data_IF_022213705604
#
_entry.id   IF_022213705604
#
_cell.length_a   1.000
_cell.length_b   1.000
_cell.length_c   1.000
_cell.angle_alpha   90.00
_cell.angle_beta   90.00
_cell.angle_gamma   90.00
#
_symmetry.space_group_name_H-M   'P 1'
#
loop_
_entity.id
_entity.type
_entity.pdbx_description
1 polymer ?
#
# COMPACT_ATOMS: atom_id res chain seq x y z
N UNK A 1 9.11 9.45 21.77
CA UNK A 1 9.35 8.18 21.46
C UNK A 1 9.92 8.08 19.95
N UNK A 2 10.51 7.52 19.31
CA UNK A 2 11.00 7.42 18.24
C UNK A 2 10.03 7.01 17.05
N UNK A 3 10.19 7.98 15.73
CA UNK A 3 9.18 8.00 14.86
C UNK A 3 9.19 6.71 14.74
N UNK A 4 7.68 5.94 14.00
CA UNK A 4 7.81 4.95 13.24
C UNK A 4 6.90 5.31 11.83
N UNK A 5 7.32 3.90 10.51
CA UNK A 5 7.12 3.70 9.65
C UNK A 5 6.46 2.87 9.02
N UNK A 6 6.11 2.26 8.26
CA UNK A 6 6.14 1.24 7.50
C UNK A 6 6.43 1.10 6.32
N UNK A 7 6.98 0.33 5.60
CA UNK A 7 7.95 0.08 4.50
C UNK A 7 7.03 -0.64 3.69
N UNK A 8 6.31 -0.92 2.56
CA UNK A 8 5.44 -1.63 1.63
C UNK A 8 6.09 -1.95 0.23
N UNK A 9 5.69 -3.23 -0.13
CA UNK A 9 6.13 -3.01 -1.82
C UNK A 9 4.96 -3.95 -2.22
N UNK A 10 5.13 -3.55 -3.47
CA UNK A 10 3.77 -4.46 -4.77
C UNK A 10 4.62 -6.05 -5.35
N UNK A 11 4.02 -6.70 -5.09
CA UNK A 11 4.78 -8.47 -5.17
C UNK A 11 4.04 -9.27 -5.75
N UNK A 12 4.25 -10.36 -6.12
CA UNK A 12 3.97 -11.17 -6.95
C UNK A 12 3.09 -10.65 -7.97
N UNK A 13 4.43 -10.00 -8.41
CA UNK A 13 3.11 -9.86 -10.11
C UNK A 13 4.14 -10.44 -11.34
N UNK A 14 4.48 -11.26 -10.97
CA UNK A 14 4.51 -12.28 -12.12
C UNK A 14 3.43 -13.14 -12.60
N UNK A 15 3.24 -13.61 -13.27
CA UNK A 15 2.47 -14.44 -14.40
C UNK A 15 3.00 -15.94 -14.93
N UNK A 16 2.45 -17.02 -14.54
CA UNK A 16 2.89 -18.31 -15.70
C UNK A 16 4.56 -17.73 -15.48
N UNK A 17 5.07 -18.22 -16.88
CA UNK A 17 6.66 -17.98 -16.61
C UNK A 17 7.33 -16.60 -16.90
N UNK A 18 6.60 -15.98 -16.80
CA UNK A 18 6.95 -14.71 -16.92
C UNK A 18 7.02 -13.98 -15.41
N UNK A 19 8.80 -13.69 -14.97
CA UNK A 19 8.57 -12.71 -13.83
C UNK A 19 8.85 -11.12 -13.54
N UNK A 20 8.47 -10.52 -12.97
CA UNK A 20 7.98 -9.00 -13.03
C UNK A 20 8.63 -8.55 -11.44
N UNK A 21 9.72 -7.99 -11.80
CA UNK A 21 10.42 -7.21 -11.05
C UNK A 21 11.33 -8.26 -9.64
N UNK A 22 11.92 -8.45 -8.57
CA UNK A 22 12.84 -9.02 -7.62
C UNK A 22 12.09 -9.08 -6.59
N UNK A 23 11.30 -9.94 -5.98
CA UNK A 23 10.39 -10.32 -5.28
C UNK A 23 11.19 -10.89 -3.64
N UNK A 24 11.94 -11.61 -4.20
CA UNK A 24 13.17 -12.22 -3.22
C UNK A 24 14.25 -10.65 -2.75
N UNK A 25 14.48 -10.21 -3.57
CA UNK A 25 15.16 -8.98 -2.76
C UNK A 25 14.75 -8.11 -1.81
N UNK A 26 13.34 -7.50 -2.39
CA UNK A 26 12.49 -6.60 -1.53
C UNK A 26 12.09 -7.35 -0.39
N UNK A 27 11.68 -8.45 -0.41
CA UNK A 27 11.21 -9.01 0.85
C UNK A 27 12.39 -8.96 2.07
N UNK A 28 13.85 -8.70 1.56
CA UNK A 28 14.66 -8.33 2.96
C UNK A 28 14.35 -6.67 3.02
N UNK A 29 13.90 -5.86 2.49
CA UNK A 29 13.98 -4.23 2.85
C UNK A 29 12.54 -3.91 3.59
N UNK A 30 11.82 -4.43 2.83
CA UNK A 30 10.37 -4.06 3.26
C UNK A 30 9.70 -5.28 4.60
N UNK A 31 8.61 -4.14 5.05
CA UNK A 31 7.97 -5.38 6.06
C UNK A 31 6.75 -5.06 6.20
N UNK A 32 5.88 -5.00 4.96
CA UNK A 32 4.52 -5.61 4.15
C UNK A 32 4.82 -5.88 2.81
N UNK A 33 4.22 -6.24 2.41
CA UNK A 33 3.81 -7.31 1.22
C UNK A 33 2.45 -7.02 0.79
N UNK A 34 2.00 -6.23 -0.47
CA UNK A 34 0.82 -6.15 -1.21
C UNK A 34 1.14 -7.40 -2.16
N UNK A 35 0.56 -8.57 -2.19
CA UNK A 35 0.95 -9.31 -2.83
C UNK A 35 -0.48 -9.61 -4.16
N UNK A 36 -0.25 -9.45 -5.55
CA UNK A 36 -1.06 -9.49 -6.41
C UNK A 36 -2.06 -10.71 -6.25
N UNK A 37 -3.61 -10.55 -6.30
CA UNK A 37 -4.40 -11.51 -6.28
C UNK A 37 -4.78 -12.08 -7.43
N UNK A 38 -4.15 -12.35 -8.70
CA UNK A 38 -4.55 -13.14 -10.12
C UNK A 38 -5.40 -12.24 -11.02
N UNK A 39 -5.57 -11.30 -10.57
CA UNK A 39 -6.20 -10.50 -11.80
C UNK A 39 -5.35 -9.16 -12.70
N UNK A 40 -4.73 -8.18 -12.21
CA UNK A 40 -3.64 -7.62 -12.63
C UNK A 40 -2.27 -8.72 -13.33
N UNK A 41 -1.89 -9.09 -12.13
CA UNK A 41 -0.91 -9.82 -12.72
C UNK A 41 -1.18 -11.13 -10.98
N UNK A 42 -0.02 -11.50 -11.10
CA UNK A 42 0.20 -12.71 -9.98
C UNK A 42 -0.82 -14.43 -10.55
N UNK A 43 -0.64 -15.11 -10.48
CA UNK A 43 -1.24 -16.99 -10.57
C UNK A 43 -1.08 -17.44 -8.81
N UNK A 44 -2.03 -18.64 -9.42
CA UNK A 44 -1.80 -19.31 -7.60
C UNK A 44 -0.56 -19.92 -7.36
N UNK A 45 0.87 -19.77 -8.11
CA UNK A 45 1.73 -20.89 -7.68
C UNK A 45 2.89 -19.59 -7.67
N UNK A 46 2.68 -18.21 -8.11
CA UNK A 46 3.16 -17.19 -8.02
C UNK A 46 2.67 -16.88 -6.45
N UNK A 47 1.24 -16.82 -6.42
CA UNK A 47 0.88 -15.99 -4.70
C UNK A 47 1.48 -16.78 -3.59
N UNK A 48 1.12 -18.48 -4.04
CA UNK A 48 1.88 -19.11 -3.17
C UNK A 48 3.03 -19.16 -2.19
N UNK A 49 4.20 -19.07 -3.92
CA UNK A 49 5.30 -18.59 -3.49
C UNK A 49 5.69 -17.63 -2.38
N UNK A 50 5.14 -16.64 -3.32
CA UNK A 50 5.52 -14.58 -2.25
C UNK A 50 4.84 -14.78 -1.20
N UNK A 51 3.77 -15.62 -0.76
CA UNK A 51 3.31 -15.81 0.68
C UNK A 51 4.19 -16.38 1.63
N UNK A 52 5.01 -17.46 1.10
CA UNK A 52 5.85 -18.73 1.76
C UNK A 52 7.46 -17.73 2.04
N UNK A 53 7.55 -16.90 1.50
CA UNK A 53 8.61 -15.78 1.43
C UNK A 53 8.54 -14.96 2.06
N UNK A 54 7.32 -14.20 2.28
CA UNK A 54 7.16 -12.92 2.96
C UNK A 54 7.07 -13.80 4.34
N UNK A 55 6.42 -14.56 5.32
CA UNK A 55 6.40 -15.14 6.12
C UNK A 55 7.82 -15.72 6.52
N UNK A 56 8.73 -16.15 5.61
CA UNK A 56 9.53 -16.22 6.38
C UNK A 56 10.94 -15.69 6.66
N UNK A 57 10.49 -13.81 5.90
CA UNK A 57 11.18 -13.02 6.39
C UNK A 57 10.45 -11.87 7.64
N UNK A 58 9.40 -12.80 8.27
CA UNK A 58 8.87 -11.53 8.91
C UNK A 58 7.90 -10.79 8.41
N UNK A 59 7.85 -10.67 7.36
CA UNK A 59 7.00 -9.36 6.58
C UNK A 59 5.69 -9.89 6.42
N UNK A 60 4.51 -8.96 6.82
CA UNK A 60 3.34 -9.12 6.98
C UNK A 60 2.65 -9.22 5.46
N UNK A 61 1.58 -10.32 5.22
CA UNK A 61 1.50 -10.31 4.22
C UNK A 61 0.00 -9.58 3.87
N UNK A 62 -0.62 -8.92 2.53
CA UNK A 62 -1.42 -7.99 2.19
C UNK A 62 -2.17 -8.26 0.71
N UNK A 63 -3.71 -8.38 0.67
CA UNK A 63 -3.90 -8.36 -0.73
C UNK A 63 -4.09 -6.95 -1.44
N UNK A 64 -3.07 -7.56 -2.58
CA UNK A 64 -3.64 -6.37 -4.17
C UNK A 64 -4.45 -6.51 -4.32
N UNK A 65 -5.18 -6.46 -4.97
CA UNK A 65 -6.81 -6.26 -5.61
C UNK A 65 -6.49 -5.08 -7.02
N UNK A 66 -6.54 -5.82 -7.95
CA UNK A 66 -6.76 -5.21 -9.13
C UNK A 66 -7.90 -5.40 -10.09
N UNK A 67 -8.25 -4.42 -11.09
CA UNK A 67 -9.05 -4.72 -12.04
C UNK A 67 -8.80 -6.03 -12.64
N UNK A 68 -9.56 -6.69 -13.43
CA UNK A 68 -9.38 -8.10 -14.51
C UNK A 68 -8.54 -7.77 -15.85
N UNK A 69 -6.92 -6.99 -15.65
CA UNK A 69 -6.61 -6.53 -16.80
C UNK A 69 -5.32 -7.17 -16.87
N UNK A 70 -4.66 -8.46 -17.24
CA UNK A 70 -3.55 -8.82 -17.30
C UNK A 70 -2.96 -7.97 -18.52
N UNK A 71 -3.40 -7.98 -19.58
CA UNK A 71 -2.75 -7.00 -20.53
C UNK A 71 -2.09 -5.89 -20.14
N UNK A 72 -3.24 -5.14 -19.69
CA UNK A 72 -2.80 -3.47 -19.05
C UNK A 72 -2.14 -3.76 -17.64
N UNK A 73 -1.95 -4.57 -17.13
CA UNK A 73 -1.57 -4.52 -15.59
C UNK A 73 -2.53 -3.81 -14.63
N UNK A 74 -3.62 -3.92 -14.93
CA UNK A 74 -4.29 -3.33 -14.23
C UNK A 74 -4.23 -1.53 -14.43
N UNK A 75 -3.33 -1.11 -14.98
CA UNK A 75 -3.38 0.60 -15.76
C UNK A 75 -3.99 0.91 -16.34
N UNK A 76 -5.00 0.19 -17.13
CA UNK A 76 -6.09 0.79 -17.61
C UNK A 76 -7.62 1.24 -16.57
N UNK A 77 -7.97 2.36 -16.58
CA UNK A 77 -8.99 2.45 -16.11
C UNK A 77 -10.29 1.35 -16.59
N UNK A 78 -11.38 1.26 -15.69
CA UNK A 78 -12.27 -0.03 -16.23
C UNK A 78 -13.80 0.70 -15.12
N UNK A 79 -14.73 1.24 -16.31
CA UNK A 79 -15.42 1.64 -15.57
C UNK A 79 -16.55 0.21 -14.83
N UNK A 80 -17.17 0.48 -13.53
CA UNK A 80 -17.54 -0.56 -13.25
C UNK A 80 -18.39 -0.74 -11.61
N UNK A 81 -19.60 -1.51 -11.96
CA UNK A 81 -20.72 -0.68 -10.83
C UNK A 81 -19.98 -1.03 -9.47
N UNK A 82 -20.34 -0.43 -8.20
CA UNK A 82 -19.67 -0.49 -6.99
C UNK A 82 -19.92 -2.05 -6.39
N UNK A 83 -21.25 -2.59 -7.07
CA UNK A 83 -21.41 -3.98 -6.21
C UNK A 83 -20.71 -4.97 -6.92
N UNK A 84 -20.58 -4.55 -7.95
CA UNK A 84 -19.49 -5.59 -9.31
C UNK A 84 -17.91 -5.83 -8.48
N UNK A 85 -17.82 -3.92 -8.59
CA UNK A 85 -16.42 -3.89 -7.70
C UNK A 85 -16.06 -4.61 -6.28
N UNK A 86 -17.09 -4.45 -5.29
CA UNK A 86 -17.27 -5.04 -4.03
C UNK A 86 -16.87 -6.88 -4.53
N UNK A 87 -17.65 -7.07 -5.07
CA UNK A 87 -17.57 -8.52 -5.60
C UNK A 87 -16.37 -9.14 -5.73
N UNK A 88 -15.81 -8.56 -6.55
CA UNK A 88 -14.14 -8.72 -7.31
C UNK A 88 -13.63 -8.53 -6.45
N UNK A 89 -13.51 -7.21 -5.64
CA UNK A 89 -12.27 -7.15 -4.57
C UNK A 89 -12.61 -8.38 -3.18
N UNK A 90 -13.53 -8.71 -3.09
CA UNK A 90 -13.72 -9.84 -1.94
C UNK A 90 -13.09 -11.18 -2.40
N UNK A 91 -13.38 -11.66 -3.60
CA UNK A 91 -12.99 -12.51 -4.79
C UNK A 91 -11.22 -12.64 -4.32
N UNK A 92 -10.83 -11.73 -4.84
CA UNK A 92 -9.73 -11.68 -5.06
C UNK A 92 -8.89 -11.45 -3.33
N UNK A 93 -9.13 -11.18 -2.31
CA UNK A 93 -9.40 -11.18 -0.68
C UNK A 93 -9.11 -13.01 -0.65
N UNK A 94 -10.20 -13.88 -0.32
CA UNK A 94 -9.96 -14.73 -0.29
C UNK A 94 -9.26 -15.79 -1.32
N UNK A 95 -9.00 -15.44 -2.44
CA UNK A 95 -8.24 -16.09 -2.96
C UNK A 95 -6.67 -16.31 -2.18
N UNK A 96 -6.23 -15.04 -1.78
CA UNK A 96 -4.91 -14.55 -0.85
C UNK A 96 -5.38 -15.20 0.53
N UNK A 97 -6.25 -14.94 1.37
CA UNK A 97 -6.61 -15.74 2.24
C UNK A 97 -6.35 -17.29 2.55
N UNK A 98 -6.83 -17.89 1.24
CA UNK A 98 -6.36 -19.53 1.06
C UNK A 98 -4.95 -19.29 0.95
N UNK A 99 -4.08 -18.88 0.13
CA UNK A 99 -2.70 -18.88 0.00
C UNK A 99 -1.96 -18.35 1.39
N UNK A 100 -2.31 -17.73 2.70
CA UNK A 100 -1.96 -17.05 3.62
C UNK A 100 -2.22 -18.11 4.44
N UNK A 101 -3.16 -19.02 4.61
CA UNK A 101 -3.53 -20.43 5.15
C UNK A 101 -2.80 -21.15 4.63
N UNK A 102 -2.09 -21.73 4.13
CA UNK A 102 -0.98 -22.86 3.19
C UNK A 102 0.18 -22.27 4.12
N UNK A 103 0.40 -20.96 4.29
CA UNK A 103 1.62 -20.47 5.06
C UNK A 103 1.35 -19.93 6.64
N UNK A 104 0.66 -20.94 7.29
CA UNK A 104 0.39 -20.31 8.18
C UNK A 104 0.13 -19.14 9.05
N UNK A 105 -0.17 -17.81 7.83
CA UNK A 105 -0.20 -16.25 7.73
C UNK A 105 -1.89 -16.00 7.99
N UNK A 106 -2.17 -14.86 8.38
CA UNK A 106 -3.49 -14.19 7.97
C UNK A 106 -2.83 -12.94 6.82
N UNK A 107 -3.66 -12.80 5.75
CA UNK A 107 -3.77 -11.25 5.17
C UNK A 107 -3.91 -10.42 6.14
N UNK A 108 -3.17 -9.41 6.64
CA UNK A 108 -3.45 -8.01 7.39
C UNK A 108 -4.09 -6.82 7.11
N UNK A 109 -3.72 -6.87 5.67
CA UNK A 109 -3.91 -5.25 4.98
C UNK A 109 -4.83 -5.83 3.54
N UNK A 110 -4.80 -4.28 3.02
CA UNK A 110 -5.25 -4.79 1.35
C UNK A 110 -5.16 -2.73 0.95
N UNK A 111 -4.25 -2.88 -0.25
CA UNK A 111 -4.14 -1.98 -1.00
C UNK A 111 -4.64 -2.05 -2.29
N UNK A 112 -5.42 -1.34 -2.98
CA UNK A 112 -5.90 -1.33 -4.29
C UNK A 112 -4.41 -1.26 -5.28
N UNK A 113 -4.60 -2.19 -6.31
CA UNK A 113 -3.61 -1.81 -7.81
C UNK A 113 -3.91 -0.66 -8.46
N UNK A 114 -3.07 -0.02 -9.30
CA UNK A 114 -3.02 0.73 -9.86
C UNK A 114 -4.12 1.97 -10.16
N UNK A 115 -4.83 1.11 -11.83
CA UNK A 115 -5.82 2.40 -11.77
C UNK A 115 -6.63 2.15 -10.94
N UNK A 116 -7.40 0.99 -10.32
CA UNK A 116 -8.67 0.71 -9.27
C UNK A 116 -8.00 1.93 -8.15
N UNK A 117 -6.93 2.07 -7.80
CA UNK A 117 -6.43 2.51 -6.34
C UNK A 117 -6.67 4.05 -6.94
N UNK A 118 -6.12 4.71 -7.84
CA UNK A 118 -6.33 6.09 -8.01
C UNK A 118 -7.82 6.51 -8.90
N UNK A 119 -8.30 5.69 -9.29
CA UNK A 119 -9.69 5.58 -9.24
C UNK A 119 -10.66 5.98 -8.02
N UNK A 120 -10.34 5.08 -7.17
CA UNK A 120 -10.58 5.13 -5.73
C UNK A 120 -10.25 6.24 -4.61
N UNK A 121 -8.96 6.78 -5.18
CA UNK A 121 -8.31 7.76 -4.57
C UNK A 121 -9.81 9.05 -5.09
N UNK A 122 -10.15 9.39 -5.92
CA UNK A 122 -11.06 10.43 -6.85
C UNK A 122 -12.37 10.29 -5.99
N UNK A 123 -13.20 8.78 -6.24
CA UNK A 123 -14.05 8.62 -6.02
C UNK A 123 -14.42 8.18 -5.03
N UNK A 124 -15.51 8.49 -4.21
CA UNK A 124 -16.11 7.97 -2.78
C UNK A 124 -16.48 6.95 -2.43
N UNK A 125 -17.40 6.38 -3.94
CA UNK A 125 -18.53 5.50 -4.24
C UNK A 125 -17.13 3.83 -4.62
N UNK A 126 -16.74 3.96 -5.39
CA UNK A 126 -15.78 3.21 -5.06
C UNK A 126 -14.48 2.99 -4.47
N UNK A 127 -14.41 4.03 -3.65
CA UNK A 127 -13.48 3.68 -2.11
C UNK A 127 -14.20 2.80 -1.00
N UNK A 128 -15.54 3.16 -1.06
CA UNK A 128 -16.51 3.05 -0.50
C UNK A 128 -16.96 0.99 -0.60
N UNK A 129 -16.57 1.03 -1.55
CA UNK A 129 -17.09 -0.45 -2.44
C UNK A 129 -15.73 -1.07 -2.10
N UNK A 130 -15.04 -1.03 -1.84
CA UNK A 130 -13.59 -1.94 -1.70
C UNK A 130 -13.70 -1.56 -0.06
N UNK A 131 -13.86 -0.34 0.08
CA UNK A 131 -13.51 -0.49 2.05
C UNK A 131 -15.02 -2.03 2.95
N UNK A 132 -16.42 -1.79 1.81
CA UNK A 132 -17.25 -3.06 2.26
C UNK A 132 -16.70 -4.21 1.86
N UNK A 133 -16.41 -4.01 0.92
CA UNK A 133 -15.53 -5.84 0.80
C UNK A 133 -14.64 -6.08 1.94
N UNK A 134 -13.86 -5.37 2.09
CA UNK A 134 -12.89 -5.82 3.40
C UNK A 134 -13.80 -5.85 4.54
N UNK A 135 -14.56 -4.78 5.09
CA UNK A 135 -14.84 -5.18 6.29
C UNK A 135 -16.30 -6.54 6.56
N UNK A 136 -16.73 -6.85 5.13
CA UNK A 136 -17.44 -8.11 5.24
C UNK A 136 -16.45 -9.57 5.28
N UNK A 137 -15.94 -8.90 3.92
CA UNK A 137 -15.04 -10.33 4.15
C UNK A 137 -14.16 -11.09 5.75
N UNK A 138 -12.88 -9.81 5.82
CA UNK A 138 -12.58 -9.88 7.87
C UNK A 138 -12.25 -8.14 7.66
N UNK A 139 -12.81 -7.60 9.16
CA UNK A 139 -12.98 -6.19 9.20
C UNK A 139 -11.63 -5.52 10.01
N UNK A 140 -11.00 -6.99 10.50
CA UNK A 140 -9.28 -6.65 11.19
C UNK A 140 -8.59 -6.26 9.61
N UNK A 141 -8.70 -6.47 8.88
CA UNK A 141 -7.78 -6.02 7.38
C UNK A 141 -7.46 -4.56 7.40
N UNK A 142 -6.48 -4.19 7.32
CA UNK A 142 -6.21 -2.68 7.77
C UNK A 142 -6.51 -2.12 5.53
N UNK A 143 -7.34 -0.93 5.89
CA UNK A 143 -7.24 -0.37 4.39
C UNK A 143 -6.12 0.15 4.07
N UNK A 144 -5.44 0.18 3.54
CA UNK A 144 -4.08 0.78 2.52
C UNK A 144 -4.76 2.17 1.87
N UNK A 145 -4.41 3.67 2.49
CA UNK A 145 -5.43 4.81 1.25
C UNK A 145 -4.21 5.04 0.94
N UNK A 146 -4.38 6.33 0.34
CA UNK A 146 -3.51 7.02 -0.58
C UNK A 146 -3.81 8.17 0.23
N UNK A 147 -2.71 8.87 0.71
CA UNK A 147 -3.15 9.68 2.23
C UNK A 147 -3.76 11.41 1.69
N UNK A 148 -4.61 11.63 2.29
CA UNK A 148 -5.65 13.03 2.21
C UNK A 148 -6.50 12.50 0.85
N UNK A 149 -6.75 11.44 0.25
CA UNK A 149 -7.56 11.28 -0.61
C UNK A 149 -8.78 10.34 0.17
N UNK A 150 -9.82 10.35 -1.02
CA UNK A 150 -11.45 9.43 -0.91
C UNK A 150 -11.40 8.45 -0.31
N UNK A 151 -10.30 7.78 -0.25
CA UNK A 151 -10.46 5.62 0.68
C UNK A 151 -9.84 6.22 2.09
N UNK A 152 -9.19 7.48 2.15
CA UNK A 152 -9.14 7.45 3.73
C UNK A 152 -10.00 7.93 4.04
N UNK A 153 -11.54 9.20 3.59
CA UNK A 153 -12.33 9.13 3.95
C UNK A 153 -13.27 8.26 4.12
N UNK A 154 -13.23 7.05 3.53
CA UNK A 154 -14.12 5.77 2.97
C UNK A 154 -13.58 5.02 4.08
N UNK A 155 -12.61 4.84 4.94
CA UNK A 155 -12.06 3.77 5.87
C UNK A 155 -12.29 4.65 6.91
N UNK A 156 -12.38 5.98 7.19
CA UNK A 156 -13.17 6.20 8.59
C UNK A 156 -14.49 6.17 8.77
N UNK A 157 -15.16 6.76 7.30
CA UNK A 157 -16.43 6.11 7.71
C UNK A 157 -17.61 4.86 7.96
N UNK A 158 -16.32 3.81 7.15
CA UNK A 158 -16.46 2.29 7.93
C UNK A 158 -16.18 1.95 8.73
N UNK A 159 -15.61 2.76 9.73
CA UNK A 159 -14.72 2.79 10.69
C UNK A 159 -13.75 1.11 10.96
N UNK A 160 -12.85 0.83 9.71
CA UNK A 160 -11.73 0.39 9.41
C UNK A 160 -10.34 1.14 10.10
N UNK A 161 -9.66 0.25 10.40
CA UNK A 161 -8.68 0.32 10.55
C UNK A 161 -7.62 0.73 9.41
N UNK A 162 -6.96 2.15 9.35
CA UNK A 162 -6.66 2.85 7.77
C UNK A 162 -4.97 3.21 7.89
N UNK A 163 -4.17 2.99 7.03
CA UNK A 163 -2.96 3.30 6.79
C UNK A 163 -2.74 4.12 5.88
N UNK A 164 -2.46 5.51 5.86
CA UNK A 164 -2.33 6.43 5.51
C UNK A 164 -0.65 6.26 4.28
N UNK A 165 -0.75 6.05 2.87
CA UNK A 165 0.07 6.24 1.95
C UNK A 165 0.75 6.61 1.36
N UNK A 166 1.73 6.98 1.35
CA UNK A 166 2.94 7.57 0.44
C UNK A 166 3.79 6.76 -0.54
N UNK A 167 4.58 7.26 -1.25
CA UNK A 167 5.13 6.46 -2.10
C UNK A 167 6.75 7.58 -2.45
N UNK A 168 7.44 6.33 -2.57
CA UNK A 168 9.05 7.06 -2.23
C UNK A 168 9.44 7.00 -3.46
N UNK A 169 9.15 6.37 -4.74
CA UNK A 169 9.07 7.02 -6.24
C UNK A 169 8.95 7.27 -6.98
N UNK A 170 7.56 7.94 -6.66
CA UNK A 170 6.37 9.64 -7.06
C UNK A 170 6.24 10.39 -7.18
N UNK A 171 6.39 11.20 -8.40
CA UNK A 171 5.99 12.85 -8.01
C UNK A 171 4.13 12.66 -7.54
N UNK A 172 4.02 13.97 -6.89
CA UNK A 172 2.89 14.36 -6.82
C UNK A 172 2.97 15.70 -7.34
N UNK A 173 1.56 15.53 -7.79
CA UNK A 173 0.45 16.96 -8.50
C UNK A 173 0.11 17.80 -7.06
N UNK A 174 -0.23 19.16 -7.21
CA UNK A 174 -0.59 20.08 -5.85
C UNK A 174 -2.08 19.80 -5.46
N UNK A 175 -2.60 18.73 -5.74
CA UNK A 175 -3.66 18.16 -5.15
C UNK A 175 -3.27 17.36 -4.20
N UNK A 176 -2.40 16.66 -4.23
CA UNK A 176 -1.91 15.28 -3.28
C UNK A 176 -1.77 14.44 -4.36
N UNK A 177 -2.90 14.08 -5.73
CA UNK A 177 -2.78 13.21 -6.20
C UNK A 177 -1.13 12.54 -6.87
N UNK A 178 -1.12 11.39 -7.11
CA UNK A 178 0.09 11.10 -7.88
C UNK A 178 0.11 11.36 -10.01
N UNK A 179 1.16 12.08 -9.71
CA UNK A 179 1.49 12.37 -11.57
C UNK A 179 1.90 11.18 -12.32
N UNK A 180 0.87 11.42 -13.18
CA UNK A 180 0.26 10.13 -13.87
C UNK A 180 2.06 9.59 -14.69
N UNK A 181 2.18 8.45 -15.04
CA UNK A 181 2.87 7.85 -15.10
C UNK A 181 3.71 8.28 -16.77
N UNK A 182 2.54 8.94 -17.39
CA UNK A 182 2.69 9.45 -18.76
C UNK A 182 3.32 10.84 -18.78
N UNK A 183 3.82 11.40 -18.23
CA UNK A 183 4.34 12.67 -17.26
C UNK A 183 6.28 11.87 -17.46
N UNK A 184 7.07 12.76 -18.40
CA UNK A 184 8.55 11.86 -17.89
C UNK A 184 9.24 12.57 -16.76
N UNK A 185 9.73 11.69 -16.35
CA UNK A 185 10.05 12.29 -14.95
C UNK A 185 9.30 11.79 -13.45
N UNK A 186 8.09 11.39 -13.99
CA UNK A 186 7.27 11.13 -13.18
C UNK A 186 7.50 9.72 -12.22
N UNK A 187 7.90 8.76 -12.41
CA UNK A 187 8.83 7.70 -11.53
C UNK A 187 10.33 8.27 -10.76
N UNK A 188 10.89 8.61 -9.62
CA UNK A 188 12.21 8.68 -9.49
C UNK A 188 12.80 7.45 -9.46
N UNK A 189 14.12 7.25 -9.91
CA UNK A 189 15.08 6.15 -10.29
C UNK A 189 16.32 7.01 -9.68
N UNK A 190 16.58 7.23 -8.94
CA UNK A 190 17.64 7.69 -8.19
C UNK A 190 17.36 7.80 -6.86
N UNK A 191 18.43 6.81 -6.00
CA UNK A 191 17.88 6.14 -4.85
C UNK A 191 18.06 7.39 -3.83
N UNK A 192 19.57 8.69 -3.91
CA UNK A 192 19.86 9.61 -3.03
C UNK A 192 18.42 10.31 -3.43
N UNK A 193 18.01 10.54 -4.34
CA UNK A 193 16.97 11.69 -4.36
C UNK A 193 15.53 11.01 -3.34
N UNK A 194 15.99 9.62 -3.92
CA UNK A 194 14.53 9.15 -3.47
C UNK A 194 14.77 9.02 -2.09
N UNK A 195 15.82 8.96 -0.89
CA UNK A 195 16.23 8.76 0.26
C UNK A 195 15.62 9.96 1.20
N UNK A 196 16.25 11.61 0.04
CA UNK A 196 16.00 12.42 0.70
C UNK A 196 14.32 12.78 0.81
N UNK A 197 13.67 12.88 -0.43
CA UNK A 197 12.38 12.74 0.15
C UNK A 197 11.65 11.72 0.70
N UNK A 198 11.78 10.59 1.18
CA UNK A 198 11.35 9.59 2.00
C UNK A 198 11.42 10.50 3.56
N UNK A 199 12.78 10.35 3.57
CA UNK A 199 12.95 11.34 5.19
C UNK A 199 12.24 12.59 5.48
N UNK A 200 12.20 13.71 4.25
CA UNK A 200 11.75 14.88 4.69
C UNK A 200 9.84 14.39 4.47
N UNK A 201 9.67 13.69 4.10
CA UNK A 201 7.65 13.28 4.20
C UNK A 201 7.95 12.61 5.44
N UNK A 202 8.44 11.93 5.99
CA UNK A 202 8.00 11.23 6.67
C UNK A 202 8.59 12.52 8.46
N UNK A 203 9.63 12.77 8.11
CA UNK A 203 10.08 14.01 9.36
C UNK A 203 9.69 14.90 9.56
N UNK A 204 9.06 15.44 8.56
CA UNK A 204 8.10 16.71 8.41
C UNK A 204 7.01 16.53 8.24
N UNK A 205 5.95 15.41 8.24
CA UNK A 205 4.25 14.81 8.17
C UNK A 205 4.07 16.01 6.50
N UNK A 206 4.80 16.17 5.44
CA UNK A 206 4.66 16.84 4.28
C UNK A 206 5.00 15.85 3.14
N UNK A 207 3.99 16.16 2.05
CA UNK A 207 4.69 15.87 0.80
C UNK A 207 5.01 17.01 0.13
N UNK A 208 5.72 17.23 -1.20
CA UNK A 208 6.20 18.12 -1.86
C UNK A 208 6.04 17.64 -3.51
N UNK A 209 4.81 18.97 -3.37
CA UNK A 209 4.31 18.56 -4.96
C UNK A 209 5.71 18.57 -6.08
N UNK A 210 5.52 18.12 -7.63
CA UNK A 210 6.71 18.69 -8.97
C UNK A 210 6.43 20.14 -8.79
N UNK A 211 6.16 20.89 -8.13
CA UNK A 211 5.81 22.22 -8.39
C UNK A 211 6.06 22.91 -7.21
N UNK A 212 6.68 22.17 -6.20
CA UNK A 212 7.38 22.34 -4.97
C UNK A 212 6.37 23.21 -3.97
N UNK A 213 4.93 22.98 -4.28
CA UNK A 213 3.98 23.29 -3.21
C UNK A 213 4.30 21.87 -2.39
N UNK A 214 4.34 22.24 -0.69
CA UNK A 214 4.00 21.44 0.40
C UNK A 214 2.61 21.37 0.83
N UNK A 215 2.10 20.31 0.59
CA UNK A 215 1.20 19.81 1.61
C UNK A 215 1.57 19.00 2.87
N UNK A 216 0.90 19.33 3.76
CA UNK A 216 0.60 18.69 5.28
C UNK A 216 -0.25 17.45 5.24
N UNK A 217 0.90 16.76 5.26
CA UNK A 217 0.68 14.93 5.28
C UNK A 217 1.00 14.10 6.35
N UNK A 218 0.50 13.26 6.56
CA UNK A 218 0.65 12.32 8.06
C UNK A 218 1.05 10.94 6.84
N UNK A 219 1.66 10.12 7.13
CA UNK A 219 2.06 9.28 6.30
C UNK A 219 2.18 8.18 7.32
N UNK A 220 1.51 6.72 7.35
CA UNK A 220 1.79 5.48 7.85
C UNK A 220 2.28 4.12 7.56
N UNK A 221 2.49 4.36 6.10
CA UNK A 221 3.00 3.60 5.07
C UNK A 221 3.48 4.18 3.83
N UNK A 222 4.65 3.55 3.49
CA UNK A 222 5.57 4.21 2.07
C UNK A 222 5.46 2.71 1.47
N UNK A 223 5.48 2.75 0.07
CA UNK A 223 5.41 2.06 -1.03
C UNK A 223 6.56 2.46 -1.71
N UNK A 224 7.17 0.89 -2.18
CA UNK A 224 8.23 0.76 -3.07
C UNK A 224 7.80 -0.33 -4.83
N UNK A 225 8.08 0.26 -5.71
CA UNK A 225 7.48 -0.57 -6.58
C UNK A 225 8.80 -1.70 -7.13
N UNK A 226 8.09 -2.25 -7.21
CA UNK A 226 9.09 -3.73 -7.20
C UNK A 226 9.21 -4.01 -8.86
N UNK A 227 8.34 -3.31 -9.58
CA UNK A 227 8.30 -3.78 -11.28
C UNK A 227 9.74 -2.90 -11.79
N UNK A 228 10.19 -1.70 -11.45
CA UNK A 228 11.48 -1.56 -12.01
C UNK A 228 12.98 -1.84 -11.95
N UNK A 229 13.65 -2.35 -12.36
CA UNK A 229 14.82 -2.95 -12.10
C UNK A 229 15.58 -2.12 -10.97
N UNK A 230 15.21 -1.12 -10.81
CA UNK A 230 16.09 -0.33 -9.47
C UNK A 230 15.47 -0.39 -7.99
N UNK A 231 14.13 -0.95 -8.23
CA UNK A 231 13.29 -1.13 -6.77
C UNK A 231 14.27 -1.56 -5.55
N UNK A 232 14.50 -2.59 -5.64
CA UNK A 232 15.54 -2.81 -4.60
C UNK A 232 16.17 -2.12 -4.11
N UNK A 233 17.32 -1.39 -4.88
CA UNK A 233 18.24 -0.42 -4.51
C UNK A 233 17.24 0.92 -4.10
N UNK A 234 16.44 1.09 -4.16
CA UNK A 234 15.73 2.68 -4.12
C UNK A 234 15.09 2.34 -2.94
N UNK A 235 14.84 0.92 -2.50
CA UNK A 235 14.20 0.28 -1.38
C UNK A 235 15.26 0.21 -0.17
N UNK A 236 15.87 -0.06 -0.20
CA UNK A 236 17.16 -0.83 -0.02
C UNK A 236 18.05 1.58 1.03
N UNK A 237 18.02 2.02 -0.07
CA UNK A 237 18.42 2.75 0.28
C UNK A 237 17.41 3.91 0.91
N UNK A 238 16.39 3.99 0.43
CA UNK A 238 15.11 4.85 1.33
C UNK A 238 14.99 4.07 3.04
N UNK A 239 15.21 2.81 2.95
CA UNK A 239 15.44 2.18 4.49
C UNK A 239 16.11 2.72 5.14
N UNK A 240 17.82 2.73 4.85
CA UNK A 240 18.73 2.72 5.36
C UNK A 240 19.13 4.50 5.50
N UNK A 241 18.25 5.49 4.96
CA UNK A 241 17.92 6.83 4.94
C UNK A 241 17.28 7.00 6.21
N UNK A 242 15.54 6.28 6.32
CA UNK A 242 14.79 6.22 7.42
C UNK A 242 15.80 5.98 8.84
N UNK A 243 16.02 4.59 9.11
CA UNK A 243 17.16 4.30 9.89
C UNK A 243 18.04 5.33 10.80
N UNK A 244 18.87 5.94 9.64
CA UNK A 244 19.88 6.78 9.63
C UNK A 244 19.14 8.38 10.01
N UNK A 245 17.95 8.58 10.32
CA UNK A 245 17.30 9.38 10.78
C UNK A 245 16.69 9.09 12.40
N UNK A 246 16.55 8.09 12.75
CA UNK A 246 16.21 7.70 13.83
C UNK A 246 14.63 7.05 13.58
N UNK A 247 14.31 6.81 12.58
CA UNK A 247 12.71 6.41 12.45
C UNK A 247 12.86 4.86 12.11
N UNK A 248 12.17 4.09 12.60
CA UNK A 248 12.00 2.68 12.61
C UNK A 248 10.91 1.98 12.15
N UNK A 249 11.29 0.87 10.86
CA UNK A 249 10.49 0.56 10.26
C UNK A 249 10.01 -0.78 10.74
N UNK A 250 8.50 -0.68 10.93
CA UNK A 250 7.74 -1.82 11.17
C UNK A 250 6.92 -2.17 10.47
N UNK A 251 6.28 -3.41 10.87
CA UNK A 251 5.07 -3.78 9.82
C UNK A 251 3.77 -2.94 10.00
N UNK A 252 2.82 -2.91 9.12
CA UNK A 252 1.72 -2.38 8.81
C UNK A 252 0.92 -2.77 10.73
N UNK A 253 0.74 -3.90 10.97
CA UNK A 253 -0.05 -4.38 12.15
C UNK A 253 0.63 -3.41 13.28
N UNK A 254 1.78 -3.75 13.45
CA UNK A 254 2.48 -2.44 14.55
C UNK A 254 2.24 -1.08 14.29
N UNK A 255 2.40 -0.72 13.07
CA UNK A 255 2.47 0.83 13.05
C UNK A 255 0.18 0.82 13.38
N UNK A 256 0.06 0.42 13.21
CA UNK A 256 -1.53 0.62 13.53
C UNK A 256 -1.69 0.46 14.93
N UNK A 257 -1.01 -0.54 15.64
CA UNK A 257 -0.63 -0.44 17.27
C UNK A 257 -0.33 0.39 17.69
N UNK A 258 0.59 1.01 17.07
CA UNK A 258 1.63 2.23 18.16
C UNK A 258 0.96 3.68 17.83
N UNK A 259 0.28 3.68 16.85
CA UNK A 259 -1.11 4.85 16.60
C UNK A 259 -2.34 4.74 17.59
N UNK A 260 -2.74 3.58 17.99
CA UNK A 260 -3.41 3.19 19.40
C UNK A 260 -3.08 3.70 20.07
N UNK A 261 -1.80 3.64 20.85
CA UNK A 261 -0.83 3.25 21.93
C UNK A 261 -0.24 5.06 22.01
N UNK A 262 -0.59 5.75 21.52
CA UNK A 262 0.07 7.07 21.16
C UNK A 262 -0.47 7.70 21.92
N UNK A 263 -0.13 8.95 22.96
CA UNK A 263 -0.56 9.89 24.01
C UNK A 263 -1.75 11.20 23.25
N UNK A 264 -1.62 10.96 22.00
CA UNK A 264 -2.23 11.83 21.62
C UNK A 264 -4.23 11.34 21.07
N UNK A 265 -4.32 9.41 20.77
CA UNK A 265 -5.36 8.94 21.00
C UNK A 265 -5.84 8.84 21.92
N UNK A 266 -5.54 9.34 23.51
CA UNK A 266 -6.20 9.09 24.60
C UNK A 266 -6.77 10.77 24.80
N UNK A 267 -6.81 11.32 23.77
CA UNK A 267 -7.33 12.80 24.31
C UNK A 267 -8.98 12.85 23.35
N UNK A 268 -9.44 12.28 22.48
CA UNK A 268 -10.48 11.80 21.93
C UNK A 268 -11.85 11.45 23.16
N UNK A 269 -12.61 12.39 22.74
CA UNK A 269 -13.45 11.94 23.79
C UNK A 269 -14.31 10.42 23.84
N UNK A 270 -14.83 9.76 24.82
CA UNK A 270 -15.70 8.71 24.46
C UNK A 270 -17.05 9.06 24.13
N UNK A 271 -17.33 9.18 22.62
CA UNK A 271 -18.66 9.51 22.14
C UNK A 271 -19.89 8.07 23.18
N UNK A 272 -20.60 8.99 23.95
CA UNK A 272 -21.74 8.73 24.82
C UNK A 272 -22.33 7.44 24.12
N UNK A 273 -21.95 6.05 24.76
CA UNK A 273 -23.06 4.69 24.38
C UNK A 273 -24.24 5.50 24.81
N UNK A 274 -25.10 5.31 23.81
CA UNK A 274 -26.53 5.43 23.93
C UNK A 274 -27.05 3.99 22.50
#
# INVERSE_FOLDING_TARGET
MAKVINLNGDMGEGFGAWNIGDDAGLLKVIRSASIACGFHAGDPVTMQRVVTQAVAEGVSVGAHPGFNDLWGFGRRRIDMDPRELENMIAYQIGALQAMACYAGAKVTHLKPHGSLNNMAAENIDLALAIGRAIKTVDRDIIYVALAGSEMEKAGRELGLATAREGFCDRLYDDDGNLTSRKVPGSVLKDPEVVKECVVNMVLNDEIVSRNGKRLKQHLDTLCVHGDEPTGVIVARTARKGLEAAGVRVVTLPEMILSLATSPKSRRRPRALRR
#
